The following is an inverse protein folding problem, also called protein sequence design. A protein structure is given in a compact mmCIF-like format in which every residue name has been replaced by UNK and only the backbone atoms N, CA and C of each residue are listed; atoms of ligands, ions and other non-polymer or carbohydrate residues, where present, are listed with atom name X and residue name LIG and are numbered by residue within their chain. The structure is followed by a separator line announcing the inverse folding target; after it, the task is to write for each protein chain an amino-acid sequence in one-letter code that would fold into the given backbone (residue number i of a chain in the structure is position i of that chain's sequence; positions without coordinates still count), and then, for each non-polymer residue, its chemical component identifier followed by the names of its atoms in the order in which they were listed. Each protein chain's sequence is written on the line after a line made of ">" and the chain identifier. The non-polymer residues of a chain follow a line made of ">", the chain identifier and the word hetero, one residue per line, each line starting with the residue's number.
data_IF_643801443081
#
_entry.id   IF_643801443081
#
_cell.length_a   1.000
_cell.length_b   1.000
_cell.length_c   1.000
_cell.angle_alpha   90.00
_cell.angle_beta   90.00
_cell.angle_gamma   90.00
#
_symmetry.space_group_name_H-M   'P 1'
#
loop_
_entity.id
_entity.type
_entity.pdbx_description
1 polymer ?
#
# COMPACT_ATOMS: atom_id res chain seq x y z
N UNK A 1 2.90 72.57 -16.25
CA UNK A 1 1.32 72.53 -16.56
C UNK A 1 0.76 71.45 -16.18
N UNK A 2 1.01 70.70 -14.81
CA UNK A 2 -0.01 69.43 -14.78
C UNK A 2 -1.39 69.21 -15.22
N UNK A 3 -1.82 69.04 -16.25
CA UNK A 3 -3.03 68.57 -16.61
C UNK A 3 -3.64 67.31 -15.82
N UNK A 4 -3.49 67.06 -14.54
CA UNK A 4 -4.20 65.83 -13.79
C UNK A 4 -6.21 66.49 -13.87
N UNK A 5 -6.71 65.29 -15.00
CA UNK A 5 -7.98 65.72 -15.02
C UNK A 5 -8.81 65.33 -13.64
N UNK A 6 -9.59 66.43 -13.40
CA UNK A 6 -10.14 66.52 -11.58
C UNK A 6 -11.22 65.44 -12.03
N UNK A 7 -11.63 64.78 -13.02
CA UNK A 7 -12.55 63.45 -12.95
C UNK A 7 -11.56 61.85 -13.04
N UNK A 8 -10.72 62.27 -12.67
CA UNK A 8 -9.68 60.64 -12.70
C UNK A 8 -10.00 59.89 -11.69
N UNK A 9 -11.43 58.69 -12.06
CA UNK A 9 -11.77 58.00 -10.96
C UNK A 9 -10.55 57.05 -10.70
N UNK A 10 -10.57 56.22 -9.60
CA UNK A 10 -9.67 55.14 -9.25
C UNK A 10 -9.08 54.51 -10.31
N UNK A 11 -9.43 54.03 -11.08
CA UNK A 11 -9.13 53.22 -12.36
C UNK A 11 -7.77 53.79 -13.16
N UNK A 12 -8.23 54.62 -13.39
CA UNK A 12 -7.14 55.92 -13.86
C UNK A 12 -5.87 56.49 -13.46
N UNK A 13 -6.32 56.46 -12.34
CA UNK A 13 -4.63 56.59 -11.45
C UNK A 13 -4.32 55.35 -10.98
N UNK A 14 -4.80 54.24 -10.93
CA UNK A 14 -4.38 52.96 -11.28
C UNK A 14 -3.48 52.36 -12.47
N UNK A 15 -3.90 52.71 -13.28
CA UNK A 15 -2.96 52.48 -14.44
C UNK A 15 -1.88 53.24 -15.14
N UNK A 16 -1.66 54.68 -14.66
CA UNK A 16 -0.77 55.75 -14.44
C UNK A 16 0.32 54.98 -13.40
N UNK A 17 0.15 55.04 -12.28
CA UNK A 17 0.92 54.22 -11.49
C UNK A 17 1.73 52.61 -11.81
N UNK A 18 0.65 51.62 -12.67
CA UNK A 18 1.08 50.84 -13.22
C UNK A 18 2.21 50.82 -14.40
N UNK A 19 1.88 51.80 -15.55
CA UNK A 19 3.19 52.00 -15.95
C UNK A 19 3.94 52.05 -15.78
N UNK A 20 4.05 53.04 -14.49
CA UNK A 20 5.72 53.30 -13.90
C UNK A 20 6.36 52.62 -13.39
N UNK A 21 4.90 51.24 -12.64
CA UNK A 21 6.28 50.70 -11.69
C UNK A 21 6.70 49.64 -12.28
N UNK A 22 5.65 49.19 -13.94
CA UNK A 22 6.49 48.21 -15.09
C UNK A 22 7.84 48.71 -15.30
N UNK A 23 8.39 50.34 -15.44
CA UNK A 23 9.55 50.86 -16.00
C UNK A 23 10.94 50.69 -14.76
N UNK A 24 9.77 50.66 -13.08
CA UNK A 24 10.46 50.69 -12.36
C UNK A 24 11.20 49.32 -12.17
N UNK A 25 10.15 48.16 -12.01
CA UNK A 25 10.37 46.92 -11.58
C UNK A 25 11.90 46.17 -13.13
N UNK A 26 11.93 46.87 -14.14
CA UNK A 26 12.47 46.28 -15.52
C UNK A 26 13.76 47.08 -15.50
N UNK A 27 13.97 47.66 -14.07
CA UNK A 27 15.72 48.34 -13.60
C UNK A 27 16.00 49.78 -14.82
N UNK A 28 14.71 50.23 -15.38
CA UNK A 28 14.55 51.35 -16.20
C UNK A 28 15.11 52.52 -16.11
N UNK A 29 15.03 52.39 -14.57
CA UNK A 29 15.25 53.95 -13.91
C UNK A 29 13.84 54.71 -13.88
N UNK A 30 14.26 55.51 -13.11
CA UNK A 30 12.66 56.94 -13.39
C UNK A 30 13.29 58.30 -12.89
N UNK A 31 13.17 58.56 -14.05
CA UNK A 31 13.55 60.35 -13.94
C UNK A 31 12.90 61.29 -12.83
N UNK A 32 14.07 61.94 -12.19
CA UNK A 32 13.22 63.24 -11.05
C UNK A 32 11.92 63.88 -11.44
N UNK A 33 11.38 64.23 -12.90
CA UNK A 33 10.54 64.43 -13.45
C UNK A 33 9.11 63.96 -13.39
N UNK A 34 9.39 62.55 -13.59
CA UNK A 34 8.39 61.12 -13.77
C UNK A 34 7.82 60.57 -12.17
N UNK A 35 9.25 61.04 -11.65
CA UNK A 35 8.80 60.51 -9.68
C UNK A 35 7.86 61.58 -9.48
N UNK A 36 8.18 63.05 -9.35
CA UNK A 36 7.51 63.88 -9.03
C UNK A 36 5.63 64.01 -8.92
N UNK A 37 6.00 63.96 -10.91
CA UNK A 37 4.64 63.61 -11.61
C UNK A 37 3.66 62.09 -10.37
N UNK A 38 4.16 60.94 -10.38
CA UNK A 38 3.41 59.89 -9.80
C UNK A 38 3.23 60.68 -8.35
N UNK A 39 4.48 60.88 -7.72
CA UNK A 39 3.91 61.15 -6.47
C UNK A 39 2.98 62.30 -6.36
N UNK A 40 2.46 63.06 -7.48
CA UNK A 40 1.59 64.09 -6.88
C UNK A 40 0.22 63.18 -7.30
N UNK A 41 0.01 62.88 -8.26
CA UNK A 41 -1.03 62.12 -8.63
C UNK A 41 -1.61 61.27 -7.15
N UNK A 42 -0.32 60.04 -6.80
CA UNK A 42 -0.92 59.63 -5.34
C UNK A 42 -0.96 60.67 -4.71
N UNK A 43 -0.67 61.62 -4.25
CA UNK A 43 -0.85 62.70 -3.06
C UNK A 43 -2.18 63.48 -2.94
N UNK A 44 -2.26 63.92 -4.48
CA UNK A 44 -3.58 64.34 -5.11
C UNK A 44 -5.16 63.61 -4.95
N UNK A 45 -4.95 62.13 -5.26
CA UNK A 45 -5.29 60.87 -4.89
C UNK A 45 -5.85 60.85 -3.23
N UNK A 46 -4.85 61.28 -2.64
CA UNK A 46 -5.22 60.54 -1.19
C UNK A 46 -5.49 61.50 -0.23
N UNK A 47 -5.24 62.72 -0.95
CA UNK A 47 -5.33 64.12 -0.32
C UNK A 47 -7.45 65.07 -1.19
N UNK A 48 -7.30 64.24 -1.88
CA UNK A 48 -8.90 65.24 -2.79
C UNK A 48 -10.16 64.10 -2.31
N UNK A 49 -9.60 63.01 -1.75
CA UNK A 49 -10.42 62.06 -1.66
C UNK A 49 -11.13 62.36 0.18
N UNK A 50 -11.25 63.12 -0.06
CA UNK A 50 -12.33 63.41 1.57
C UNK A 50 -14.00 63.04 0.98
N UNK A 51 -14.82 62.32 1.76
CA UNK A 51 -15.89 62.45 1.62
C UNK A 51 -17.12 63.71 1.10
N UNK A 52 -17.00 63.72 0.16
CA UNK A 52 -18.32 65.10 -0.13
C UNK A 52 -19.16 64.89 0.94
N UNK A 53 -19.34 65.38 1.87
CA UNK A 53 -20.32 66.09 2.76
C UNK A 53 -21.12 66.98 1.93
N UNK A 54 -21.91 66.87 0.95
CA UNK A 54 -22.82 67.56 0.41
C UNK A 54 -23.26 68.55 1.33
N UNK A 55 -23.17 70.27 0.73
CA UNK A 55 -23.61 70.92 1.21
C UNK A 55 -25.19 70.32 0.91
N UNK A 56 -25.95 70.43 2.68
CA UNK A 56 -27.00 70.37 2.79
C UNK A 56 -27.64 71.48 4.39
N UNK A 57 -27.96 72.44 3.85
CA UNK A 57 -29.01 73.86 4.79
C UNK A 57 -28.97 73.52 6.09
N UNK A 58 -28.89 73.98 7.03
CA UNK A 58 -29.53 74.56 8.21
C UNK A 58 -31.16 74.11 8.38
N UNK A 59 -31.35 73.18 8.72
CA UNK A 59 -33.06 72.90 9.81
C UNK A 59 -32.56 72.48 11.28
N UNK A 60 -33.25 73.23 12.24
CA UNK A 60 -32.89 73.10 13.21
C UNK A 60 -34.27 71.71 13.78
N UNK A 61 -34.01 70.86 14.26
CA UNK A 61 -34.90 70.27 14.63
C UNK A 61 -34.16 68.86 15.81
N UNK A 62 -34.59 69.03 17.36
CA UNK A 62 -34.15 68.75 18.42
C UNK A 62 -34.69 66.97 18.42
N UNK A 63 -33.85 65.92 18.76
CA UNK A 63 -34.48 64.85 19.63
C UNK A 63 -33.31 64.16 20.38
N UNK A 64 -32.63 63.70 21.14
CA UNK A 64 -32.48 62.37 21.87
C UNK A 64 -31.80 61.47 21.09
N UNK A 65 -30.50 61.40 21.65
CA UNK A 65 -29.90 60.04 22.46
C UNK A 65 -30.17 58.57 21.67
N UNK A 66 -29.33 58.20 20.59
CA UNK A 66 -29.31 56.34 20.84
C UNK A 66 -28.16 56.12 20.29
N UNK A 67 -27.02 56.14 21.34
CA UNK A 67 -25.83 55.36 21.40
C UNK A 67 -25.98 53.52 21.06
N UNK A 68 -26.63 53.42 19.57
CA UNK A 68 -26.37 51.84 19.38
C UNK A 68 -25.22 51.98 18.56
N UNK A 69 -23.50 50.95 19.09
CA UNK A 69 -22.62 50.44 18.53
C UNK A 69 -22.87 49.37 17.46
N UNK A 70 -22.63 50.03 16.05
CA UNK A 70 -22.95 48.87 15.09
C UNK A 70 -21.36 48.89 14.62
N UNK A 71 -20.85 47.77 14.86
CA UNK A 71 -19.70 47.28 14.74
C UNK A 71 -18.99 47.53 12.87
N UNK A 72 -19.84 48.13 11.98
CA UNK A 72 -19.37 48.50 10.65
C UNK A 72 -19.41 49.77 10.28
N UNK A 73 -19.14 50.59 10.83
CA UNK A 73 -18.60 51.48 10.90
C UNK A 73 -17.21 51.68 10.28
N UNK A 74 -16.28 50.65 9.75
CA UNK A 74 -15.18 50.99 9.00
C UNK A 74 -15.17 52.52 8.47
N UNK A 75 -14.44 53.65 9.50
CA UNK A 75 -13.99 54.17 8.27
C UNK A 75 -12.98 54.14 6.77
N UNK A 76 -13.40 54.48 5.94
CA UNK A 76 -12.98 54.58 4.95
C UNK A 76 -11.74 54.83 4.63
N UNK A 77 -10.49 54.76 4.67
CA UNK A 77 -9.44 55.03 4.95
C UNK A 77 -8.70 55.21 3.55
N UNK A 78 -8.63 56.73 3.32
CA UNK A 78 -8.74 57.46 1.76
C UNK A 78 -7.55 56.50 1.86
N UNK A 79 -7.11 55.67 0.63
CA UNK A 79 -6.19 55.28 -0.11
C UNK A 79 -6.11 53.55 -0.03
N UNK A 80 -7.00 53.48 0.79
CA UNK A 80 -7.00 51.56 1.23
C UNK A 80 -7.04 50.98 -0.11
N UNK A 81 -7.93 51.22 -0.83
CA UNK A 81 -8.23 50.70 -2.52
C UNK A 81 -7.03 50.45 -3.29
N UNK A 82 -6.02 51.91 -3.20
CA UNK A 82 -4.84 51.79 -4.21
C UNK A 82 -4.37 50.98 -3.58
N UNK A 83 -4.03 50.80 -2.05
CA UNK A 83 -2.74 50.18 -1.32
C UNK A 83 -3.10 48.65 -1.50
N UNK A 84 -4.66 48.36 -1.54
CA UNK A 84 -4.98 46.79 -1.95
C UNK A 84 -4.31 46.62 -3.43
N UNK A 85 -5.06 47.40 -4.32
CA UNK A 85 -4.55 47.67 -6.15
C UNK A 85 -2.90 47.01 -6.10
N UNK A 86 -1.83 47.92 -5.00
CA UNK A 86 -0.49 47.51 -5.05
C UNK A 86 -0.27 46.43 -4.55
N UNK A 87 -0.86 46.32 -3.21
CA UNK A 87 -0.55 44.71 -2.65
C UNK A 87 -1.07 43.36 -3.52
N UNK A 88 -2.27 43.39 -4.45
CA UNK A 88 -2.43 42.09 -4.78
C UNK A 88 -1.32 42.28 -6.43
N UNK A 89 -1.24 43.05 -7.40
CA UNK A 89 -0.17 43.68 -8.32
C UNK A 89 1.28 43.06 -7.77
N UNK A 90 1.86 43.30 -6.81
CA UNK A 90 2.96 42.69 -5.84
C UNK A 90 2.69 41.28 -5.88
N UNK A 91 2.03 40.91 -5.38
CA UNK A 91 1.31 39.32 -4.85
C UNK A 91 1.54 38.71 -6.18
N UNK A 92 1.19 38.89 -7.62
CA UNK A 92 0.77 38.60 -8.83
C UNK A 92 1.83 38.72 -9.88
N UNK A 93 2.74 39.90 -9.63
CA UNK A 93 3.89 39.82 -9.85
C UNK A 93 5.29 38.87 -9.36
N UNK A 94 5.30 38.76 -7.93
CA UNK A 94 5.90 37.74 -7.47
C UNK A 94 5.78 36.60 -7.76
N UNK A 95 4.40 36.16 -7.95
CA UNK A 95 4.12 34.53 -8.18
C UNK A 95 4.56 34.45 -9.46
N UNK A 96 4.28 35.52 -10.48
CA UNK A 96 4.67 35.13 -12.02
C UNK A 96 6.46 35.30 -12.38
N UNK A 97 7.11 36.11 -11.37
CA UNK A 97 8.44 35.60 -11.37
C UNK A 97 8.83 34.23 -10.56
N UNK A 98 8.35 34.07 -9.71
CA UNK A 98 8.39 32.47 -9.40
C UNK A 98 8.06 31.09 -10.27
N UNK A 99 6.74 31.57 -10.82
CA UNK A 99 6.53 30.58 -11.60
C UNK A 99 7.71 30.54 -13.07
N UNK A 100 8.29 31.55 -13.36
CA UNK A 100 8.85 31.90 -14.62
C UNK A 100 10.45 30.82 -13.72
N UNK A 101 10.88 31.02 -12.62
CA UNK A 101 11.91 30.62 -12.54
C UNK A 101 11.85 29.03 -11.82
N UNK A 102 10.79 28.84 -11.53
CA UNK A 102 10.67 27.57 -11.94
C UNK A 102 10.83 26.91 -12.92
N UNK A 103 9.96 27.52 -13.71
CA UNK A 103 9.99 26.77 -15.57
C UNK A 103 11.20 26.99 -16.08
N UNK A 104 12.49 27.73 -15.73
CA UNK A 104 13.40 27.69 -16.24
C UNK A 104 14.35 26.49 -15.05
N UNK A 105 14.24 26.65 -14.05
CA UNK A 105 14.99 25.58 -13.07
C UNK A 105 14.74 23.84 -13.44
N UNK A 106 13.06 23.27 -14.15
CA UNK A 106 12.95 22.88 -14.49
C UNK A 106 13.36 21.82 -16.13
N UNK A 107 13.52 23.37 -16.52
CA UNK A 107 13.86 22.85 -18.14
C UNK A 107 15.46 22.82 -18.15
N UNK A 108 16.31 23.42 -17.02
CA UNK A 108 18.07 23.61 -17.13
C UNK A 108 18.62 22.29 -16.33
N UNK A 109 18.01 22.38 -14.88
CA UNK A 109 18.33 21.46 -13.90
C UNK A 109 17.87 20.23 -13.63
N UNK A 110 16.47 20.35 -13.33
CA UNK A 110 15.57 19.25 -13.30
C UNK A 110 15.64 18.12 -14.46
N UNK A 111 15.39 18.26 -15.44
CA UNK A 111 15.04 17.20 -16.85
C UNK A 111 16.53 16.91 -16.96
N UNK A 112 17.71 18.06 -17.14
CA UNK A 112 18.98 16.74 -17.48
C UNK A 112 19.58 16.24 -16.76
N UNK A 113 19.27 16.25 -14.95
CA UNK A 113 20.08 16.13 -14.40
C UNK A 113 19.23 14.80 -13.91
N UNK A 114 17.61 14.95 -13.42
CA UNK A 114 17.16 13.86 -12.84
C UNK A 114 17.40 12.69 -12.78
N UNK A 115 17.82 12.08 -13.97
CA UNK A 115 17.96 10.38 -14.01
C UNK A 115 19.24 10.42 -13.48
N UNK A 116 20.62 11.04 -13.46
CA UNK A 116 21.70 10.86 -12.68
C UNK A 116 21.49 11.27 -10.81
N UNK A 117 20.44 11.94 -11.29
CA UNK A 117 20.35 12.14 -9.46
C UNK A 117 19.78 11.30 -8.68
N UNK A 118 18.66 10.77 -9.51
CA UNK A 118 18.27 9.44 -9.16
C UNK A 118 18.84 8.49 -8.88
N UNK A 119 19.13 7.98 -9.86
CA UNK A 119 20.75 6.75 -9.74
C UNK A 119 21.66 7.22 -8.92
N UNK A 120 22.22 8.80 -8.24
CA UNK A 120 23.17 8.25 -7.25
C UNK A 120 22.41 8.26 -5.95
N UNK A 121 20.78 8.79 -6.18
CA UNK A 121 20.25 8.31 -4.52
C UNK A 121 19.97 6.80 -4.50
N UNK A 122 19.19 5.99 -5.80
CA UNK A 122 19.55 4.74 -5.60
C UNK A 122 20.72 3.94 -5.19
N UNK A 123 22.37 4.49 -5.91
CA UNK A 123 23.31 4.50 -5.08
C UNK A 123 23.73 3.95 -3.55
N UNK A 124 23.23 4.97 -3.21
CA UNK A 124 23.59 5.39 -1.82
C UNK A 124 22.57 5.03 -0.89
N UNK A 125 21.28 4.12 -1.33
CA UNK A 125 20.35 3.39 -0.83
C UNK A 125 20.68 1.84 -0.44
N UNK A 126 21.32 1.47 -1.60
CA UNK A 126 22.14 0.05 -1.62
C UNK A 126 23.36 0.19 -1.14
N UNK A 127 23.98 1.16 -0.86
CA UNK A 127 25.34 1.22 0.29
C UNK A 127 24.70 0.86 1.53
N UNK A 128 23.74 1.55 2.11
CA UNK A 128 23.17 1.50 2.99
C UNK A 128 21.75 0.06 3.47
N UNK A 129 21.91 -0.65 2.42
CA UNK A 129 21.34 -1.98 2.59
C UNK A 129 22.85 -3.06 2.79
N UNK A 130 24.04 -2.67 2.35
CA UNK A 130 25.29 -3.28 2.67
C UNK A 130 25.74 -2.87 3.81
N UNK A 131 24.88 -1.61 4.77
CA UNK A 131 25.28 -1.52 6.28
C UNK A 131 26.24 -0.61 6.08
N UNK A 132 26.55 0.37 4.88
CA UNK A 132 27.05 1.50 4.57
C UNK A 132 26.46 2.68 5.63
N UNK A 133 27.19 3.46 6.39
CA UNK A 133 26.34 4.95 7.06
C UNK A 133 26.50 5.62 5.76
N UNK A 134 25.15 6.12 5.54
CA UNK A 134 24.53 7.11 3.93
C UNK A 134 24.07 8.17 5.68
N UNK A 135 24.42 9.24 3.98
CA UNK A 135 23.26 11.34 5.01
C UNK A 135 22.29 10.74 4.16
N UNK A 136 21.21 10.59 4.80
CA UNK A 136 19.84 10.42 4.11
C UNK A 136 19.27 11.74 3.84
N UNK A 137 19.76 12.88 4.45
CA UNK A 137 19.24 14.14 3.67
C UNK A 137 19.24 14.20 2.65
N UNK A 138 20.39 14.10 1.75
CA UNK A 138 20.38 14.05 0.33
C UNK A 138 19.15 13.12 -0.30
N UNK A 139 18.57 11.79 0.10
CA UNK A 139 17.41 11.12 -0.55
C UNK A 139 16.66 12.00 -0.38
N UNK A 140 15.98 12.67 1.32
CA UNK A 140 15.12 13.13 1.46
C UNK A 140 15.06 14.31 0.52
N UNK A 141 16.09 15.51 0.47
CA UNK A 141 16.05 16.57 -0.11
C UNK A 141 15.53 16.41 -1.73
N UNK A 142 15.89 15.22 -2.27
CA UNK A 142 15.72 14.81 -3.92
C UNK A 142 14.03 14.09 -3.75
N UNK A 143 13.35 13.41 -2.67
CA UNK A 143 12.53 13.15 -2.68
C UNK A 143 11.38 14.46 -2.36
N UNK A 144 11.64 15.50 -1.48
CA UNK A 144 10.94 16.55 -1.30
C UNK A 144 10.78 17.12 -2.71
N UNK A 145 11.77 17.18 -3.65
CA UNK A 145 11.91 18.59 -4.93
C UNK A 145 11.02 17.54 -5.39
N UNK A 146 10.79 16.79 -5.30
CA UNK A 146 10.10 15.88 -6.41
C UNK A 146 7.90 15.94 -6.00
N UNK A 147 8.17 15.68 -4.58
CA UNK A 147 7.08 16.19 -4.09
C UNK A 147 6.36 17.58 -4.00
N UNK A 148 7.23 18.94 -4.20
CA UNK A 148 6.67 20.12 -3.82
C UNK A 148 6.44 20.54 -5.45
N UNK A 149 6.79 19.82 -6.61
CA UNK A 149 6.49 19.95 -7.87
C UNK A 149 5.32 19.49 -8.21
N UNK A 150 4.45 18.95 -7.33
CA UNK A 150 3.13 18.34 -7.16
C UNK A 150 2.03 19.10 -6.10
N UNK A 151 2.50 20.06 -5.00
CA UNK A 151 1.73 20.60 -4.33
C UNK A 151 0.85 21.95 -5.04
N UNK A 152 -0.15 22.28 -5.19
CA UNK A 152 -0.76 23.21 -5.18
C UNK A 152 -0.33 24.64 -4.93
N UNK A 153 0.24 25.02 -4.01
CA UNK A 153 0.59 26.37 -3.05
C UNK A 153 1.71 27.00 -3.96
N UNK A 154 2.30 27.00 -4.84
CA UNK A 154 3.48 27.71 -5.27
C UNK A 154 3.32 27.94 -7.17
N UNK A 155 2.70 26.57 -7.81
CA UNK A 155 1.93 26.97 -9.36
C UNK A 155 0.68 27.24 -9.87
N UNK A 156 0.22 27.92 -10.63
CA UNK A 156 -0.68 28.79 -11.20
C UNK A 156 -1.22 27.92 -12.18
N UNK A 157 -2.21 28.03 -12.43
CA UNK A 157 -3.50 26.87 -13.23
C UNK A 157 -2.91 26.65 -14.36
N UNK A 158 -2.02 27.26 -14.75
CA UNK A 158 -1.45 27.54 -16.73
C UNK A 158 -0.60 25.56 -16.80
N UNK A 159 0.26 25.07 -15.65
CA UNK A 159 0.39 23.71 -15.65
C UNK A 159 -0.87 22.53 -15.71
N UNK A 160 -1.71 22.69 -15.34
CA UNK A 160 -2.87 21.85 -14.94
C UNK A 160 -3.81 21.47 -16.60
N UNK A 161 -2.99 21.99 -17.57
CA UNK A 161 -3.32 21.57 -18.92
C UNK A 161 -3.17 20.16 -19.01
N UNK A 162 -1.60 19.90 -19.14
CA UNK A 162 -1.10 18.08 -19.13
C UNK A 162 -0.90 17.12 -18.01
N UNK A 163 -1.06 17.37 -16.69
CA UNK A 163 -0.73 16.78 -15.55
C UNK A 163 -1.49 16.68 -14.68
N UNK A 164 -2.13 16.16 -13.54
CA UNK A 164 -3.25 15.76 -12.27
C UNK A 164 -2.67 16.18 -11.23
N UNK A 165 -3.30 16.76 -10.17
CA UNK A 165 -2.10 16.90 -8.85
C UNK A 165 -1.71 15.60 -8.09
N UNK A 166 -0.95 14.88 -8.67
CA UNK A 166 -0.69 13.50 -8.70
C UNK A 166 0.67 13.38 -8.49
N UNK A 167 0.82 12.65 -7.25
CA UNK A 167 2.04 11.98 -7.12
C UNK A 167 3.13 11.61 -8.53
N UNK A 168 2.76 11.77 -9.58
CA UNK A 168 3.30 11.22 -11.08
C UNK A 168 4.87 11.79 -10.94
N UNK A 169 5.16 12.74 -10.54
CA UNK A 169 6.75 13.10 -10.45
C UNK A 169 7.36 12.16 -9.79
N UNK A 170 7.23 11.95 -8.58
CA UNK A 170 7.98 11.14 -7.41
C UNK A 170 8.06 9.67 -8.44
N UNK A 171 6.50 9.07 -8.18
CA UNK A 171 6.04 7.97 -9.17
C UNK A 171 7.68 7.89 -10.21
N UNK A 172 7.07 8.49 -11.19
CA UNK A 172 7.55 7.94 -12.81
C UNK A 172 9.44 8.24 -12.54
N UNK A 173 9.75 8.94 -12.19
CA UNK A 173 11.49 9.75 -11.84
C UNK A 173 12.49 8.84 -10.35
N UNK A 174 11.32 8.60 -9.32
CA UNK A 174 11.88 7.96 -8.25
C UNK A 174 11.14 6.56 -8.12
N UNK A 175 10.05 6.58 -7.61
CA UNK A 175 9.08 5.35 -6.91
C UNK A 175 9.66 4.45 -8.00
N UNK A 176 8.96 4.11 -9.75
CA UNK A 176 9.74 3.26 -9.91
C UNK A 176 10.54 2.58 -10.11
N UNK A 177 12.11 3.76 -10.68
CA UNK A 177 13.14 3.13 -10.61
C UNK A 177 14.12 2.58 -9.52
N UNK A 178 13.11 3.22 -8.03
CA UNK A 178 13.35 2.73 -6.65
C UNK A 178 13.26 0.96 -6.64
N UNK A 179 12.19 0.77 -7.04
CA UNK A 179 11.01 -0.52 -6.70
C UNK A 179 12.41 -1.56 -7.94
N UNK A 180 12.47 -1.16 -9.03
CA UNK A 180 13.63 -1.81 -10.20
C UNK A 180 14.65 -1.99 -9.79
N UNK A 181 15.24 -1.24 -9.21
CA UNK A 181 16.42 -1.31 -8.60
C UNK A 181 17.11 -1.59 -7.12
N UNK A 182 15.65 -2.35 -6.43
CA UNK A 182 15.59 -2.81 -5.17
C UNK A 182 14.87 -4.85 -5.67
N UNK A 183 14.43 -4.62 -6.80
CA UNK A 183 13.96 -5.90 -6.83
C UNK A 183 15.68 -6.66 -7.68
N UNK A 184 16.48 -5.93 -8.21
CA UNK A 184 17.86 -6.01 -8.49
C UNK A 184 18.75 -6.65 -7.84
N UNK A 185 18.62 -6.11 -6.88
CA UNK A 185 19.13 -6.21 -5.93
C UNK A 185 18.94 -7.48 -4.55
N UNK A 186 17.79 -7.64 -4.37
CA UNK A 186 17.04 -8.55 -3.34
C UNK A 186 17.60 -10.04 -4.35
N UNK A 187 17.34 -10.03 -5.86
CA UNK A 187 16.98 -11.03 -6.38
C UNK A 187 18.78 -11.88 -6.29
N UNK A 188 19.44 -11.10 -6.31
CA UNK A 188 20.73 -10.91 -6.42
C UNK A 188 21.48 -11.70 -4.73
N UNK A 189 21.00 -11.23 -3.98
CA UNK A 189 20.98 -11.36 -2.21
C UNK A 189 20.79 -12.31 -2.38
N UNK A 190 19.36 -12.63 -2.57
CA UNK A 190 18.51 -14.32 -2.70
C UNK A 190 19.46 -15.20 -3.23
N UNK A 191 19.98 -15.09 -4.24
CA UNK A 191 20.49 -16.14 -4.34
C UNK A 191 21.73 -16.23 -4.30
N UNK A 192 22.70 -15.59 -3.97
CA UNK A 192 23.98 -15.47 -3.16
C UNK A 192 23.76 -15.96 -2.24
N UNK A 193 22.79 -15.53 -0.96
CA UNK A 193 22.50 -16.12 0.18
C UNK A 193 22.23 -17.83 0.24
N UNK A 194 21.70 -18.63 -0.44
CA UNK A 194 21.08 -18.96 -0.54
C UNK A 194 21.84 -20.29 -1.15
N UNK A 195 22.79 -20.23 -1.93
CA UNK A 195 24.20 -21.12 -1.84
C UNK A 195 24.88 -21.37 -0.98
N UNK A 196 25.18 -20.85 0.32
CA UNK A 196 25.95 -20.54 1.36
C UNK A 196 25.36 -20.56 2.29
N UNK A 197 24.35 -20.49 2.42
CA UNK A 197 23.66 -20.45 4.19
C UNK A 197 22.22 -21.41 3.99
N UNK A 198 21.92 -22.04 5.26
CA UNK A 198 20.22 -22.34 5.24
C UNK A 198 19.48 -21.78 5.38
N UNK A 199 18.22 -22.79 4.79
CA UNK A 199 16.66 -22.24 4.52
C UNK A 199 16.20 -21.34 5.79
N UNK A 200 16.62 -22.13 6.90
CA UNK A 200 16.30 -21.42 8.11
C UNK A 200 16.86 -19.85 8.65
N UNK A 201 18.36 -19.50 8.00
CA UNK A 201 19.10 -18.30 8.06
C UNK A 201 18.62 -17.45 6.72
N UNK A 202 17.83 -18.11 6.10
CA UNK A 202 17.33 -17.36 4.57
C UNK A 202 15.87 -16.29 5.42
N UNK A 203 15.10 -17.16 6.07
CA UNK A 203 13.74 -16.72 6.40
C UNK A 203 13.86 -15.51 7.68
N UNK A 204 14.73 -15.92 8.42
CA UNK A 204 15.05 -15.20 9.50
C UNK A 204 16.05 -13.48 8.70
N UNK A 205 16.45 -13.44 7.73
CA UNK A 205 16.89 -12.44 6.93
C UNK A 205 16.61 -11.97 6.23
N UNK A 206 14.86 -13.20 5.59
CA UNK A 206 13.70 -11.77 5.10
C UNK A 206 13.29 -11.01 5.96
N UNK A 207 12.93 -11.51 7.04
CA UNK A 207 11.94 -11.29 7.88
C UNK A 207 12.87 -9.60 8.34
N UNK A 208 13.82 -9.27 8.81
CA UNK A 208 14.89 -8.31 8.58
C UNK A 208 15.27 -7.92 7.75
N UNK A 209 14.85 -7.72 6.58
CA UNK A 209 15.23 -6.84 5.20
C UNK A 209 13.80 -6.01 5.15
N UNK A 210 12.25 -7.30 5.03
CA UNK A 210 11.57 -6.44 5.43
C UNK A 210 11.10 -5.89 6.19
N UNK A 211 11.72 -5.46 7.25
CA UNK A 211 11.79 -4.26 8.33
C UNK A 211 12.45 -3.17 8.06
N UNK A 212 13.69 -3.55 7.95
CA UNK A 212 14.73 -2.43 6.80
C UNK A 212 14.16 -1.55 5.91
N UNK A 213 13.90 -2.01 5.42
CA UNK A 213 12.69 -1.79 3.55
C UNK A 213 11.28 -0.74 4.45
N UNK A 214 11.04 -1.23 5.39
CA UNK A 214 9.64 -0.62 5.98
C UNK A 214 10.22 0.79 6.63
N UNK A 215 10.99 0.41 7.84
CA UNK A 215 11.73 1.55 8.31
C UNK A 215 12.35 2.61 7.52
N UNK A 216 12.93 2.30 5.77
CA UNK A 216 13.41 3.24 4.79
C UNK A 216 12.16 3.83 4.15
N UNK A 217 11.49 3.39 3.59
CA UNK A 217 9.87 4.31 3.50
C UNK A 217 10.17 4.92 4.65
N UNK A 218 9.64 4.40 6.04
CA UNK A 218 9.30 5.66 6.99
C UNK A 218 10.29 7.00 7.41
N UNK A 219 11.33 6.63 6.89
CA UNK A 219 12.40 7.77 7.47
C UNK A 219 12.91 8.51 6.63
N UNK A 220 12.89 8.12 4.69
CA UNK A 220 13.08 9.06 3.99
C UNK A 220 12.04 9.27 2.56
N UNK A 221 11.34 7.85 2.52
CA UNK A 221 10.46 7.79 1.21
C UNK A 221 8.87 8.35 1.49
N UNK A 222 8.49 8.51 0.24
CA UNK A 222 6.93 8.46 0.81
C UNK A 222 5.72 7.50 0.73
N UNK A 223 5.04 7.35 1.76
CA UNK A 223 4.69 6.34 2.39
C UNK A 223 3.68 5.75 1.34
N UNK A 224 3.35 6.20 -0.14
CA UNK A 224 2.67 5.64 -1.40
C UNK A 224 3.86 4.24 -1.71
N UNK A 225 5.16 4.76 -1.50
CA UNK A 225 6.24 3.20 -2.00
C UNK A 225 5.93 1.87 -1.23
N UNK A 226 5.15 2.46 0.29
CA UNK A 226 5.11 1.00 0.82
C UNK A 226 4.45 0.06 0.49
N UNK A 227 3.36 -0.09 -0.03
CA UNK A 227 2.68 -1.04 -0.63
C UNK A 227 3.09 -1.83 -1.66
N UNK A 228 3.67 -0.85 -2.80
CA UNK A 228 3.99 -1.59 -3.95
C UNK A 228 5.40 -2.13 -3.60
N UNK A 229 6.29 -1.70 -2.58
CA UNK A 229 7.61 -2.19 -2.23
C UNK A 229 7.55 -3.67 -1.71
N UNK A 230 6.85 -4.00 -0.80
CA UNK A 230 6.27 -4.91 0.09
C UNK A 230 5.93 -5.54 -0.65
N UNK A 231 4.65 -5.89 -1.95
CA UNK A 231 4.66 -6.71 -2.82
C UNK A 231 5.34 -7.46 -3.35
N UNK A 232 6.68 -6.11 -4.58
CA UNK A 232 7.72 -6.71 -4.91
C UNK A 232 8.87 -7.44 -4.32
N UNK A 233 8.76 -7.23 -2.57
CA UNK A 233 9.64 -7.97 -1.61
C UNK A 233 9.56 -9.56 -1.18
N UNK A 234 7.96 -9.28 -1.36
CA UNK A 234 7.26 -10.89 -1.66
C UNK A 234 7.49 -11.53 -2.44
N UNK A 235 7.44 -11.51 -3.61
CA UNK A 235 7.47 -11.69 -4.87
C UNK A 235 8.76 -12.47 -5.17
N UNK A 236 9.83 -11.37 -4.76
CA UNK A 236 11.10 -12.18 -4.93
C UNK A 236 12.08 -12.64 -3.96
N UNK A 237 11.59 -12.30 -2.78
CA UNK A 237 12.15 -13.07 -1.89
C UNK A 237 11.47 -14.31 -1.44
N UNK A 238 9.88 -14.51 -1.67
CA UNK A 238 9.53 -15.78 -1.39
C UNK A 238 8.82 -16.63 -2.67
N UNK A 239 7.79 -15.83 -2.95
CA UNK A 239 7.51 -16.61 -4.51
C UNK A 239 8.09 -17.16 -4.92
N UNK A 240 9.45 -16.50 -5.66
CA UNK A 240 10.70 -16.63 -6.67
C UNK A 240 11.23 -17.86 -6.19
N UNK A 241 11.38 -17.78 -5.16
CA UNK A 241 12.50 -18.98 -4.21
C UNK A 241 11.33 -20.31 -3.64
N UNK A 242 10.65 -20.04 -4.23
CA UNK A 242 9.03 -21.43 -3.41
C UNK A 242 9.70 -22.48 -3.51
N UNK A 243 10.09 -23.30 -4.73
CA UNK A 243 10.93 -24.50 -5.28
C UNK A 243 12.01 -24.86 -3.77
N UNK A 244 12.68 -24.22 -4.35
CA UNK A 244 14.17 -23.97 -3.17
C UNK A 244 13.52 -24.20 -1.54
N UNK A 245 12.58 -23.29 -1.31
CA UNK A 245 12.11 -23.72 -0.04
C UNK A 245 11.55 -24.71 0.14
N UNK A 246 10.98 -25.50 -0.93
CA UNK A 246 10.29 -26.32 -0.55
C UNK A 246 11.55 -27.75 -0.63
N UNK A 247 12.39 -27.14 -1.18
CA UNK A 247 13.39 -28.82 -1.40
C UNK A 247 14.37 -28.83 0.48
N UNK A 248 14.61 -27.54 0.78
CA UNK A 248 15.28 -27.73 1.68
C UNK A 248 14.40 -28.17 2.71
N UNK A 249 13.09 -27.42 2.93
CA UNK A 249 12.10 -27.97 3.77
C UNK A 249 11.99 -29.42 4.02
N UNK A 250 12.11 -30.05 2.33
CA UNK A 250 12.08 -31.49 2.34
C UNK A 250 13.30 -32.35 2.85
N UNK A 251 14.59 -31.51 2.47
CA UNK A 251 15.61 -32.08 3.51
C UNK A 251 15.90 -32.26 4.94
N UNK A 252 15.36 -30.67 5.69
CA UNK A 252 14.91 -30.58 7.05
C UNK A 252 14.03 -31.37 7.81
N UNK A 253 13.32 -31.77 6.73
CA UNK A 253 11.68 -32.73 7.57
C UNK A 253 12.81 -34.42 7.69
N UNK A 254 13.73 -35.01 6.81
CA UNK A 254 15.08 -35.69 7.28
C UNK A 254 15.67 -35.83 8.41
N UNK A 255 15.41 -34.68 8.66
CA UNK A 255 16.48 -34.37 10.62
C UNK A 255 15.52 -34.20 11.53
N UNK A 256 15.72 -34.97 12.48
CA UNK A 256 14.94 -35.13 13.38
C UNK A 256 14.31 -34.14 14.25
N UNK A 257 15.61 -33.15 14.37
CA UNK A 257 15.67 -31.99 15.46
C UNK A 257 14.93 -30.82 15.28
N UNK A 258 14.45 -30.55 13.96
CA UNK A 258 13.46 -28.98 13.83
C UNK A 258 11.95 -28.51 13.99
N UNK A 259 12.12 -27.90 14.74
CA UNK A 259 10.60 -27.39 14.55
C UNK A 259 10.46 -25.49 14.28
N UNK A 260 9.46 -25.77 13.15
CA UNK A 260 9.54 -24.68 12.02
C UNK A 260 8.54 -24.14 12.87
N UNK A 261 7.94 -24.18 14.30
CA UNK A 261 6.95 -23.31 14.83
C UNK A 261 7.21 -21.80 15.14
N UNK A 262 8.23 -21.32 14.96
CA UNK A 262 9.07 -20.10 15.93
C UNK A 262 8.15 -18.67 15.07
N UNK A 263 8.28 -18.55 13.62
CA UNK A 263 7.50 -17.35 12.72
C UNK A 263 6.22 -17.25 12.56
N UNK A 264 5.63 -16.11 12.66
CA UNK A 264 4.54 -16.09 12.81
C UNK A 264 4.31 -15.79 11.16
N UNK A 265 4.56 -14.79 10.40
CA UNK A 265 4.23 -14.90 9.32
C UNK A 265 4.30 -16.17 8.34
N UNK A 266 5.64 -16.59 8.27
CA UNK A 266 5.90 -18.15 7.79
C UNK A 266 4.78 -19.35 8.12
N UNK A 267 4.39 -18.87 9.27
CA UNK A 267 3.08 -20.31 9.64
C UNK A 267 2.17 -19.59 8.70
N UNK A 268 1.79 -18.39 8.25
CA UNK A 268 0.81 -17.87 7.62
C UNK A 268 0.92 -18.55 6.23
N UNK A 269 2.08 -18.28 5.81
CA UNK A 269 2.46 -18.91 4.19
C UNK A 269 2.52 -19.92 4.25
N UNK A 270 3.08 -20.81 5.14
CA UNK A 270 2.81 -22.82 5.23
C UNK A 270 1.55 -22.86 5.58
N UNK A 271 0.68 -22.63 5.91
CA UNK A 271 -0.71 -22.63 5.33
C UNK A 271 -1.16 -22.82 4.26
N UNK A 272 -1.15 -21.80 3.43
CA UNK A 272 -1.32 -21.47 2.36
C UNK A 272 -0.72 -22.49 1.33
N UNK A 273 0.55 -22.74 1.64
CA UNK A 273 1.84 -23.67 1.03
C UNK A 273 0.65 -25.05 1.34
N UNK A 274 0.26 -25.33 2.70
CA UNK A 274 -0.12 -26.88 2.92
C UNK A 274 -1.52 -26.93 2.25
N UNK A 275 -2.45 -25.85 2.33
CA UNK A 275 -3.76 -26.06 1.43
C UNK A 275 -3.77 -26.15 0.18
N UNK A 276 -2.33 -25.20 -0.74
CA UNK A 276 -2.27 -25.59 -1.86
C UNK A 276 -1.70 -26.80 -2.37
N UNK A 277 -0.82 -27.59 -1.28
CA UNK A 277 -0.44 -28.94 -2.34
C UNK A 277 -1.29 -30.05 -1.88
N UNK A 278 -1.88 -29.89 -0.34
CA UNK A 278 -2.82 -30.80 0.30
C UNK A 278 -3.86 -31.30 -0.56
N UNK A 279 -4.91 -30.08 -1.12
CA UNK A 279 -6.08 -30.15 -1.87
C UNK A 279 -5.51 -30.72 -3.28
N UNK A 280 -4.67 -30.22 -4.15
CA UNK A 280 -4.51 -31.14 -5.14
C UNK A 280 -3.60 -32.36 -5.64
N UNK A 281 -2.75 -32.55 -4.59
CA UNK A 281 -2.53 -34.11 -4.57
C UNK A 281 -2.77 -35.16 -3.54
N UNK A 282 -4.16 -34.68 -2.78
CA UNK A 282 -4.97 -35.23 -2.04
C UNK A 282 -6.38 -35.63 -2.37
N UNK A 283 -6.48 -34.74 -3.89
CA UNK A 283 -7.64 -34.89 -5.04
C UNK A 283 -7.30 -35.72 -5.89
N UNK A 284 -5.84 -35.83 -6.96
CA UNK A 284 -5.51 -36.59 -7.43
C UNK A 284 -5.65 -37.70 -7.29
N UNK A 285 -4.76 -37.80 -5.80
CA UNK A 285 -4.67 -39.15 -5.40
C UNK A 285 -6.30 -39.87 -5.27
N UNK A 286 -6.95 -39.07 -5.33
CA UNK A 286 -8.61 -39.75 -5.23
C UNK A 286 -8.91 -39.76 -6.64
N UNK A 287 -9.15 -38.81 -7.35
CA UNK A 287 -9.51 -39.11 -8.98
C UNK A 287 -9.03 -40.08 -9.67
N UNK A 288 -7.36 -41.16 -9.54
CA UNK A 288 -6.89 -42.30 -9.82
C UNK A 288 -7.48 -43.08 -9.69
N UNK A 289 -8.47 -43.25 -8.71
CA UNK A 289 -9.14 -44.38 -7.68
C UNK A 289 -10.80 -44.05 -8.31
N UNK A 290 -11.00 -42.70 -8.42
CA UNK A 290 -12.37 -42.04 -8.44
C UNK A 290 -14.10 -43.39 -9.10
N UNK A 291 -13.09 -43.65 -10.30
CA UNK A 291 -14.52 -44.47 -10.69
C UNK A 291 -14.59 -46.00 -10.22
N UNK A 292 -13.57 -46.54 -9.74
CA UNK A 292 -13.54 -47.97 -8.53
C UNK A 292 -14.01 -47.66 -7.48
N UNK A 293 -13.89 -46.72 -6.58
CA UNK A 293 -13.82 -46.42 -4.90
C UNK A 293 -15.50 -46.11 -4.94
N UNK A 294 -16.18 -45.09 -6.63
CA UNK A 294 -17.44 -45.38 -5.89
C UNK A 294 -18.25 -46.59 -5.05
N UNK A 295 -17.78 -47.59 -5.90
CA UNK A 295 -18.57 -49.00 -5.14
C UNK A 295 -17.62 -49.84 -4.65
N UNK A 296 -16.25 -49.58 -4.48
CA UNK A 296 -15.76 -49.80 -3.09
C UNK A 296 -15.20 -49.67 -2.14
N UNK A 297 -16.38 -49.83 -1.22
CA UNK A 297 -15.67 -49.20 0.42
C UNK A 297 -14.32 -49.61 1.23
N UNK A 298 -13.76 -50.78 0.99
CA UNK A 298 -12.63 -50.98 1.37
C UNK A 298 -11.43 -49.78 0.37
N UNK A 299 -11.83 -49.82 -0.48
CA UNK A 299 -10.57 -49.15 -1.53
C UNK A 299 -10.52 -47.93 -1.12
N UNK A 300 -11.61 -47.46 -1.15
CA UNK A 300 -12.09 -45.59 -0.68
C UNK A 300 -11.76 -45.23 0.82
N UNK A 301 -11.79 -46.65 1.66
CA UNK A 301 -11.40 -46.05 3.29
C UNK A 301 -9.97 -46.69 2.96
N UNK A 302 -9.37 -47.26 3.08
CA UNK A 302 -7.65 -47.82 2.41
C UNK A 302 -7.51 -46.31 2.48
N UNK A 303 -7.43 -46.26 1.46
CA UNK A 303 -7.02 -44.43 0.78
C UNK A 303 -6.88 -43.27 1.28
N UNK A 304 -8.26 -43.09 1.78
CA UNK A 304 -8.51 -41.70 2.80
C UNK A 304 -7.73 -41.67 3.56
N UNK A 305 -7.37 -43.08 4.90
CA UNK A 305 -6.51 -43.50 5.96
C UNK A 305 -5.16 -43.35 5.42
N UNK A 306 -5.09 -43.63 4.26
CA UNK A 306 -3.10 -43.73 3.69
C UNK A 306 -2.71 -41.71 3.57
N UNK A 307 -3.88 -41.00 3.17
CA UNK A 307 -3.71 -39.97 2.68
C UNK A 307 -3.73 -38.92 4.25
N UNK A 308 -4.88 -39.32 4.77
CA UNK A 308 -4.74 -38.47 6.10
C UNK A 308 -3.47 -38.69 7.17
N UNK A 309 -3.11 -40.16 7.07
CA UNK A 309 -1.84 -40.10 7.81
C UNK A 309 -1.07 -40.22 7.27
N UNK A 310 -0.40 -40.33 6.05
CA UNK A 310 0.53 -39.22 5.55
C UNK A 310 0.92 -37.93 5.52
N UNK A 311 -0.69 -36.62 5.58
CA UNK A 311 -0.55 -35.45 5.82
C UNK A 311 -0.40 -35.15 7.36
N UNK A 312 -0.88 -36.21 8.10
CA UNK A 312 -0.79 -35.78 9.39
C UNK A 312 0.60 -35.89 9.84
N UNK A 313 1.19 -36.74 9.59
CA UNK A 313 2.48 -37.29 10.22
C UNK A 313 3.68 -35.32 9.16
N UNK A 314 3.12 -35.16 8.17
CA UNK A 314 3.63 -33.58 7.62
C UNK A 314 3.31 -32.83 8.80
N UNK A 315 1.84 -32.74 9.27
CA UNK A 315 1.52 -31.78 10.06
C UNK A 315 2.35 -31.72 11.45
N UNK A 316 2.44 -33.28 12.11
CA UNK A 316 2.53 -33.07 13.05
C UNK A 316 4.44 -32.77 13.62
N UNK A 317 4.98 -33.26 12.40
CA UNK A 317 6.55 -32.38 12.16
C UNK A 317 6.77 -31.30 11.49
N UNK A 318 5.65 -30.45 11.19
CA UNK A 318 5.92 -29.03 10.82
C UNK A 318 5.40 -28.27 11.35
N UNK A 319 4.04 -28.66 12.74
CA UNK A 319 3.49 -27.49 13.60
C UNK A 319 4.19 -27.81 14.65
N UNK A 320 4.72 -29.18 15.16
CA UNK A 320 4.78 -29.43 16.52
C UNK A 320 4.06 -28.92 17.65
N UNK A 321 2.76 -29.49 17.86
CA UNK A 321 1.40 -29.61 18.91
C UNK A 321 1.01 -28.17 18.62
N UNK A 322 1.37 -27.38 17.96
CA UNK A 322 0.67 -25.88 17.63
C UNK A 322 -1.06 -25.93 17.36
N UNK A 323 -1.40 -25.54 18.40
CA UNK A 323 -2.98 -25.80 17.96
C UNK A 323 -3.89 -25.07 17.76
N UNK A 324 -3.33 -23.81 17.15
CA UNK A 324 -4.34 -23.45 15.67
C UNK A 324 -4.08 -23.96 14.42
N UNK A 325 -2.77 -24.36 14.59
CA UNK A 325 -2.44 -25.27 13.23
C UNK A 325 -3.16 -26.37 12.95
N UNK A 326 -3.17 -27.39 14.21
CA UNK A 326 -3.86 -28.38 13.93
C UNK A 326 -5.73 -28.64 14.00
N UNK A 327 -6.24 -27.21 14.59
CA UNK A 327 -7.68 -26.61 14.18
C UNK A 327 -7.30 -26.24 12.71
N UNK A 328 -6.04 -26.00 11.81
CA UNK A 328 -6.34 -25.71 10.41
C UNK A 328 -6.44 -27.27 9.92
N UNK A 329 -5.69 -27.54 10.09
CA UNK A 329 -5.28 -29.14 9.30
C UNK A 329 -6.62 -29.89 9.84
N UNK A 330 -7.56 -29.75 10.78
CA UNK A 330 -8.78 -30.76 10.98
C UNK A 330 -9.63 -29.57 9.62
N UNK A 331 -9.67 -28.45 9.71
CA UNK A 331 -10.75 -27.65 9.05
C UNK A 331 -10.33 -27.89 7.22
N UNK A 332 -9.25 -28.32 7.34
CA UNK A 332 -9.05 -28.87 5.73
C UNK A 332 -9.30 -30.43 5.26
N UNK A 333 -9.02 -30.91 6.66
CA UNK A 333 -9.21 -32.36 6.67
C UNK A 333 -10.90 -32.89 6.37
N UNK A 334 -11.48 -31.99 7.20
CA UNK A 334 -13.01 -32.06 7.22
C UNK A 334 -13.36 -31.70 5.73
N UNK A 335 -12.95 -30.79 5.09
CA UNK A 335 -13.37 -30.29 3.91
C UNK A 335 -13.14 -31.29 3.26
N UNK A 336 -11.69 -31.68 2.81
CA UNK A 336 -11.20 -32.85 1.55
C UNK A 336 -12.73 -34.52 1.52
N UNK A 337 -12.89 -34.39 2.78
CA UNK A 337 -13.22 -36.08 3.88
C UNK A 337 -14.97 -35.98 2.81
N UNK A 338 -15.18 -34.44 2.90
CA UNK A 338 -16.89 -34.74 2.45
C UNK A 338 -16.94 -33.64 0.64
N UNK A 339 -15.42 -33.12 0.47
CA UNK A 339 -15.59 -32.71 -1.18
C UNK A 339 -14.65 -33.43 -1.41
N UNK A 340 -14.41 -34.47 -2.45
CA UNK A 340 -13.49 -35.31 -2.96
C UNK A 340 -13.92 -35.57 -3.99
N UNK A 341 -12.51 -36.30 -5.17
CA UNK A 341 -13.10 -36.88 -6.47
C UNK A 341 -14.16 -38.10 -6.62
N UNK A 342 -14.55 -38.83 -5.72
CA UNK A 342 -15.84 -39.73 -5.49
C UNK A 342 -16.99 -38.93 -5.15
N UNK A 343 -17.34 -38.02 -4.30
CA UNK A 343 -18.07 -37.81 -3.87
C UNK A 343 -18.94 -36.88 -5.09
N UNK A 344 -17.97 -36.02 -5.52
CA UNK A 344 -18.14 -35.28 -6.81
C UNK A 344 -18.44 -36.25 -8.04
N UNK A 345 -18.02 -37.23 -8.27
CA UNK A 345 -18.24 -38.22 -9.57
C UNK A 345 -19.92 -39.14 -8.89
N UNK A 346 -20.00 -38.96 -7.58
CA UNK A 346 -21.11 -39.71 -7.02
C UNK A 346 -22.03 -38.49 -6.87
N UNK A 347 -22.22 -37.70 -7.09
CA UNK A 347 -23.01 -35.93 -6.82
C UNK A 347 -23.22 -36.31 -5.88
N UNK A 348 -22.69 -36.67 -4.76
CA UNK A 348 -23.27 -36.94 -2.94
C UNK A 348 -22.53 -36.63 -2.27
N UNK A 349 -22.16 -35.64 -1.36
CA UNK A 349 -21.79 -35.17 -0.31
C UNK A 349 -21.74 -36.40 1.07
N UNK A 350 -22.73 -36.81 0.95
CA UNK A 350 -22.94 -38.26 1.83
C UNK A 350 -22.17 -39.66 1.73
N UNK A 351 -21.47 -40.04 0.65
CA UNK A 351 -20.96 -40.36 -0.12
C UNK A 351 -19.85 -41.58 0.67
N UNK A 352 -19.21 -40.57 1.11
CA UNK A 352 -18.06 -40.57 1.97
C UNK A 352 -18.01 -41.38 3.03
N UNK A 353 -19.42 -41.17 3.47
CA UNK A 353 -20.24 -41.55 5.15
C UNK A 353 -20.81 -42.78 5.32
N UNK A 354 -21.33 -42.75 3.75
CA UNK A 354 -22.02 -44.25 3.28
C UNK A 354 -20.87 -45.27 2.92
N UNK A 355 -19.63 -44.93 2.23
CA UNK A 355 -18.62 -45.87 2.12
C UNK A 355 -17.96 -45.95 3.43
N UNK A 356 -17.96 -45.32 4.32
CA UNK A 356 -17.40 -45.54 5.58
C UNK A 356 -18.07 -46.65 6.21
N UNK A 357 -19.23 -46.33 6.75
CA UNK A 357 -20.42 -47.68 7.53
C UNK A 357 -20.12 -48.53 6.60
N UNK A 358 -20.16 -49.29 5.23
CA UNK A 358 -20.43 -50.08 4.75
C UNK A 358 -18.99 -50.65 4.62
N UNK A 359 -17.61 -50.29 4.77
CA UNK A 359 -16.60 -50.51 5.35
C UNK A 359 -16.67 -50.85 6.86
N UNK A 360 -17.01 -50.53 7.71
CA UNK A 360 -17.36 -50.90 9.24
C UNK A 360 -18.34 -52.62 9.02
N UNK A 361 -19.50 -52.31 8.02
CA UNK A 361 -20.07 -53.80 8.40
C UNK A 361 -18.98 -54.96 7.46
N UNK A 362 -18.60 -54.70 6.41
CA UNK A 362 -17.92 -55.66 5.98
C UNK A 362 -16.73 -56.21 6.91
N UNK A 363 -16.30 -54.86 7.74
CA UNK A 363 -15.49 -55.85 8.69
C UNK A 363 -15.79 -56.62 9.89
N UNK A 364 -16.74 -56.06 10.82
CA UNK A 364 -18.10 -56.38 11.34
C UNK A 364 -18.46 -58.01 10.93
N UNK A 365 -18.63 -58.05 9.90
CA UNK A 365 -19.35 -59.65 9.16
C UNK A 365 -18.10 -60.57 8.92
N UNK A 366 -16.96 -59.88 8.35
CA UNK A 366 -15.59 -60.94 8.19
C UNK A 366 -15.06 -61.23 8.72
N UNK A 367 -15.48 -61.48 10.43
CA UNK A 367 -15.36 -61.87 11.94
C UNK A 367 -15.04 -64.05 11.00
N UNK A 368 -13.75 -64.01 10.20
CA UNK A 368 -13.39 -64.77 10.02
C UNK A 368 -12.46 -65.23 11.82
N UNK A 369 -12.07 -66.35 12.23
CA UNK A 369 -11.39 -66.68 13.10
C UNK A 369 -9.86 -66.76 12.51
N UNK A 370 -8.99 -65.83 11.68
CA UNK A 370 -8.20 -65.28 11.44
C UNK A 370 -7.76 -63.99 11.06
N UNK A 371 -8.34 -62.93 11.43
CA UNK A 371 -8.08 -61.63 12.01
C UNK A 371 -7.83 -61.41 13.48
N UNK A 372 -6.76 -61.51 13.90
CA UNK A 372 -6.52 -61.33 15.50
C UNK A 372 -6.99 -60.37 15.92
N UNK A 373 -7.75 -60.49 16.90
CA UNK A 373 -8.77 -59.31 17.47
C UNK A 373 -8.07 -58.03 17.57
N UNK A 374 -6.74 -57.87 17.92
CA UNK A 374 -6.02 -56.98 17.91
C UNK A 374 -5.74 -55.79 16.21
N UNK A 375 -5.55 -56.84 15.42
CA UNK A 375 -5.62 -55.72 13.78
C UNK A 375 -6.80 -55.29 13.57
N UNK A 376 -7.97 -56.17 14.09
CA UNK A 376 -9.23 -55.68 13.94
C UNK A 376 -9.19 -53.96 14.63
N UNK A 377 -9.19 -54.36 16.20
CA UNK A 377 -9.14 -53.43 17.13
C UNK A 377 -8.16 -52.14 16.57
N UNK A 378 -7.24 -52.42 15.99
CA UNK A 378 -6.26 -51.17 15.26
C UNK A 378 -6.70 -50.42 14.54
N UNK A 379 -7.62 -51.10 13.34
CA UNK A 379 -7.91 -50.73 12.18
C UNK A 379 -9.79 -49.74 12.46
N UNK A 380 -10.25 -50.56 13.66
CA UNK A 380 -11.26 -49.70 13.98
C UNK A 380 -10.78 -48.03 14.50
N UNK A 381 -9.73 -48.32 15.70
CA UNK A 381 -8.90 -46.87 15.97
C UNK A 381 -8.52 -46.13 14.96
N UNK A 382 -7.85 -46.26 14.07
CA UNK A 382 -7.87 -45.51 12.74
C UNK A 382 -9.31 -45.02 12.08
N UNK A 383 -10.34 -46.03 11.74
CA UNK A 383 -11.33 -45.54 11.40
C UNK A 383 -11.80 -44.48 12.18
N UNK A 384 -12.05 -44.40 13.70
CA UNK A 384 -12.15 -43.47 14.40
C UNK A 384 -11.97 -42.43 13.96
N UNK A 385 -10.29 -42.22 13.78
CA UNK A 385 -10.15 -40.80 13.46
C UNK A 385 -10.36 -39.97 12.22
N UNK A 386 -11.42 -40.90 11.41
CA UNK A 386 -11.92 -40.45 10.03
C UNK A 386 -13.16 -39.95 10.43
N UNK A 387 -13.92 -40.57 11.50
CA UNK A 387 -15.79 -39.67 11.96
C UNK A 387 -15.63 -38.40 12.73
N UNK A 388 -14.42 -37.85 13.09
CA UNK A 388 -14.46 -37.16 13.48
C UNK A 388 -14.34 -35.74 12.45
N UNK A 389 -14.28 -36.07 11.14
CA UNK A 389 -13.98 -35.32 9.74
C UNK A 389 -15.41 -35.33 9.39
N UNK A 390 -16.37 -35.99 9.71
CA UNK A 390 -17.44 -35.76 8.88
C UNK A 390 -18.26 -34.64 9.51
N UNK A 391 -19.12 -34.32 8.76
CA UNK A 391 -20.31 -33.02 9.06
C UNK A 391 -21.29 -33.74 10.21
N UNK A 392 -21.87 -34.90 10.20
CA UNK A 392 -22.77 -35.71 10.74
C UNK A 392 -22.54 -35.89 11.96
N UNK A 393 -22.88 -35.49 12.67
CA UNK A 393 -23.02 -36.37 14.17
C UNK A 393 -23.08 -37.99 14.21
N UNK A 394 -22.32 -38.26 15.27
CA UNK A 394 -21.34 -40.03 15.58
C UNK A 394 -22.85 -40.90 15.67
N UNK A 395 -24.35 -40.20 15.85
CA UNK A 395 -25.65 -40.73 15.80
C UNK A 395 -26.35 -41.13 14.89
N UNK A 396 -25.41 -40.63 13.12
CA UNK A 396 -26.23 -41.15 12.21
C UNK A 396 -26.01 -41.93 11.35
N UNK A 397 -24.67 -42.58 11.36
CA UNK A 397 -23.85 -43.67 10.84
C UNK A 397 -24.19 -44.98 11.60
N UNK A 398 -24.48 -44.98 13.10
CA UNK A 398 -25.12 -46.24 13.37
C UNK A 398 -26.32 -46.62 13.82
N UNK A 399 -27.33 -45.14 12.83
CA UNK A 399 -28.35 -45.82 12.63
C UNK A 399 -29.10 -46.02 11.26
N UNK A 400 -28.26 -46.20 10.30
CA UNK A 400 -28.07 -46.57 8.80
C UNK A 400 -28.10 -48.30 8.77
N UNK A 401 -27.14 -48.68 9.63
CA UNK A 401 -27.12 -49.96 9.23
C UNK A 401 -28.28 -50.76 10.12
N UNK A 402 -29.57 -50.14 10.29
CA UNK A 402 -31.07 -51.06 10.51
C UNK A 402 -31.54 -50.69 9.76
N UNK A 403 -31.73 -51.38 8.23
CA UNK A 403 -32.08 -52.29 7.04
C UNK A 403 -31.52 -53.75 6.90
#
# INVERSE_FOLDING_TARGET
>A
MSWIDPNLNLNGIWTTILENLEHIYRAQGMSPTSYMELYTVVYEYCTNSQPQSGGSQITRRSTQNNRQNNPHDKKNVVGEELYNKLKNYLKNYLKEIVEMAMEIWKLVFFQPLQSQVTSACLQLINAERQNEIINTRFIRAVVQIELDFNEDSFLPRFIHQMTSPTLEIYKDYFEVPFLQYTEQFYRQEAANFLIHNSMTKYLKKIEQRFQEETYRVQSYLHPSTLEPLMKNLERILIHEQVEEIYTQAKALLHDENYSVGRIPNAKVELKKIFENNFRPKGIESMERISATAIDNPKLYVEKILDIHEKFFKVAQKVFNNDEHLRDFFNKISRNFINNNAVTEAANNARKSAELLARYCDILLRKRSKVVEETDLEEKFNQIMVLFFYFIIPIFCVFTLGGI
#
